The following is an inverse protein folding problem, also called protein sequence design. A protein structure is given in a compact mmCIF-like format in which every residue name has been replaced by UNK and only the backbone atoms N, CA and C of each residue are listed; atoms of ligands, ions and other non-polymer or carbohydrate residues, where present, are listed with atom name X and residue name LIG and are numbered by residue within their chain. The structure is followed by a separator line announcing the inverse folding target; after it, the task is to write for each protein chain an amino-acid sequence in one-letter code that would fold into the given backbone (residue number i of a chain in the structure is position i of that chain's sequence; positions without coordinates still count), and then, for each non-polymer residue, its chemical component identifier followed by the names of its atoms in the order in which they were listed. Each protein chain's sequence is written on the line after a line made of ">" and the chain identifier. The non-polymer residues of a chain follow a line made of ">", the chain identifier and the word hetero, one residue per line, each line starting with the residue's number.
data_IF_802802799836
#
_entry.id   IF_802802799836
#
_cell.length_a   1.000
_cell.length_b   1.000
_cell.length_c   1.000
_cell.angle_alpha   90.00
_cell.angle_beta   90.00
_cell.angle_gamma   90.00
#
_symmetry.space_group_name_H-M   'P 1'
#
loop_
_entity.id
_entity.type
_entity.pdbx_description
1 polymer ?
#
# COMPACT_ATOMS: atom_id res chain seq x y z
N UNK A 1 -18.95 -10.16 -34.48
CA UNK A 1 -17.81 -9.02 -33.83
C UNK A 1 -17.34 -9.74 -32.58
N UNK A 2 -16.24 -10.12 -32.42
CA UNK A 2 -15.70 -10.60 -31.26
C UNK A 2 -15.87 -9.52 -30.10
N UNK A 3 -16.62 -9.97 -29.30
CA UNK A 3 -16.77 -9.23 -27.85
C UNK A 3 -15.27 -9.31 -27.43
N UNK A 4 -14.90 -7.87 -26.89
CA UNK A 4 -13.64 -7.39 -26.63
C UNK A 4 -13.42 -8.21 -25.55
N UNK A 5 -12.66 -9.18 -25.50
CA UNK A 5 -12.46 -9.83 -23.79
C UNK A 5 -12.20 -8.66 -23.21
N UNK A 6 -12.93 -8.56 -22.18
CA UNK A 6 -12.80 -7.76 -20.84
C UNK A 6 -11.34 -7.78 -20.49
N UNK A 7 -10.39 -7.20 -20.29
CA UNK A 7 -9.20 -7.06 -20.11
C UNK A 7 -9.71 -7.00 -18.40
N UNK A 8 -9.38 -8.21 -17.65
CA UNK A 8 -9.64 -8.14 -16.27
C UNK A 8 -8.30 -7.95 -15.66
N UNK A 9 -8.17 -7.79 -14.05
CA UNK A 9 -6.82 -7.33 -13.60
C UNK A 9 -6.53 -9.00 -13.08
N UNK A 10 -5.14 -8.96 -13.77
CA UNK A 10 -4.81 -10.43 -14.01
C UNK A 10 -4.09 -10.78 -12.74
N UNK A 11 -3.54 -12.41 -12.18
CA UNK A 11 -3.04 -12.76 -11.33
C UNK A 11 -2.13 -13.64 -12.34
N UNK A 12 -0.96 -12.84 -12.70
CA UNK A 12 0.20 -13.05 -13.48
C UNK A 12 1.32 -14.30 -12.81
N UNK A 13 1.32 -14.18 -11.44
CA UNK A 13 2.11 -15.01 -10.69
C UNK A 13 1.22 -16.44 -10.20
N UNK A 14 1.76 -17.30 -10.26
CA UNK A 14 1.37 -18.72 -10.00
C UNK A 14 0.42 -18.60 -8.55
N UNK A 15 -0.86 -19.27 -8.63
CA UNK A 15 -2.02 -18.93 -7.68
C UNK A 15 -1.57 -19.86 -6.79
N UNK A 16 -0.60 -21.23 -6.88
CA UNK A 16 0.12 -21.60 -5.53
C UNK A 16 0.97 -20.78 -4.96
N UNK A 17 1.55 -19.72 -5.37
CA UNK A 17 2.60 -18.77 -4.52
C UNK A 17 2.02 -18.40 -3.52
N UNK A 18 0.52 -17.13 -3.61
CA UNK A 18 -0.23 -16.78 -3.46
C UNK A 18 -0.49 -16.66 -1.65
N UNK A 19 -0.90 -18.18 -0.69
CA UNK A 19 -0.56 -18.02 0.02
C UNK A 19 0.39 -18.62 0.56
N UNK A 20 1.09 -19.15 0.34
CA UNK A 20 2.68 -18.70 1.19
C UNK A 20 3.55 -17.38 1.42
N UNK A 21 2.83 -16.63 0.47
CA UNK A 21 3.43 -15.35 0.31
C UNK A 21 2.48 -14.59 1.49
N UNK A 22 1.20 -14.80 1.50
CA UNK A 22 0.81 -13.95 2.73
C UNK A 22 1.11 -14.50 3.65
N UNK A 23 1.24 -15.87 4.11
CA UNK A 23 1.85 -16.38 5.40
C UNK A 23 2.92 -15.69 5.86
N UNK A 24 3.76 -14.81 4.86
CA UNK A 24 5.09 -14.19 5.43
C UNK A 24 4.23 -12.69 6.00
N UNK A 25 3.04 -12.28 6.25
CA UNK A 25 2.37 -11.32 7.05
C UNK A 25 1.97 -11.83 8.45
N UNK A 26 2.08 -13.27 8.91
CA UNK A 26 1.98 -13.78 10.09
C UNK A 26 3.21 -13.28 10.89
N UNK A 27 2.66 -12.76 12.01
CA UNK A 27 3.87 -11.99 13.02
C UNK A 27 3.66 -12.71 14.64
N UNK A 28 4.75 -13.54 15.01
CA UNK A 28 4.52 -13.88 16.54
C UNK A 28 4.13 -13.17 17.55
N UNK A 29 2.99 -13.27 18.28
CA UNK A 29 2.47 -12.23 19.42
C UNK A 29 3.91 -11.65 19.95
N UNK A 30 4.02 -10.33 20.57
CA UNK A 30 5.42 -10.48 21.77
C UNK A 30 4.81 -10.47 22.93
N UNK A 31 3.40 -10.66 23.36
CA UNK A 31 2.98 -10.85 24.62
C UNK A 31 2.40 -12.36 24.85
N UNK A 32 2.82 -13.01 24.12
CA UNK A 32 1.86 -14.20 24.35
C UNK A 32 2.24 -15.26 23.35
N UNK A 33 3.28 -16.05 24.26
CA UNK A 33 4.17 -17.33 23.87
C UNK A 33 3.14 -18.01 22.80
N UNK A 34 3.41 -18.41 21.59
CA UNK A 34 2.72 -19.71 20.64
C UNK A 34 1.75 -19.16 19.82
N UNK A 35 1.33 -17.61 20.04
CA UNK A 35 -0.17 -17.38 19.93
C UNK A 35 0.87 -16.42 18.44
N UNK A 36 -0.14 -16.34 17.21
CA UNK A 36 -0.10 -15.37 16.00
C UNK A 36 -1.05 -14.47 15.74
N UNK A 37 -0.51 -13.39 15.63
CA UNK A 37 -1.22 -12.34 14.84
C UNK A 37 -1.18 -12.62 13.42
N UNK A 38 -2.02 -12.12 12.83
CA UNK A 38 -2.51 -13.08 11.80
C UNK A 38 -2.10 -11.90 10.54
N UNK A 39 -1.37 -11.82 9.63
CA UNK A 39 -1.26 -10.67 8.75
C UNK A 39 -2.75 -10.26 8.25
N UNK A 40 -2.27 -9.05 8.45
CA UNK A 40 -3.64 -7.56 8.51
C UNK A 40 -3.64 -7.53 6.34
N UNK A 41 -4.52 -7.24 6.07
CA UNK A 41 -5.26 -7.06 4.78
C UNK A 41 -4.76 -7.73 3.42
N UNK A 42 -4.74 -8.91 3.90
CA UNK A 42 -4.25 -9.85 2.57
C UNK A 42 -5.04 -9.73 1.39
N UNK A 43 -6.26 -9.63 1.62
CA UNK A 43 -6.94 -9.70 0.43
C UNK A 43 -7.24 -7.82 -0.24
N UNK A 44 -6.93 -7.14 0.49
CA UNK A 44 -6.07 -6.17 0.05
C UNK A 44 -5.09 -5.77 -0.64
N UNK A 45 -4.25 -6.59 -0.57
CA UNK A 45 -2.43 -6.84 -1.01
C UNK A 45 -2.63 -7.55 -2.10
N UNK A 46 -3.68 -8.53 -1.93
CA UNK A 46 -4.12 -9.24 -3.22
C UNK A 46 -4.90 -8.42 -4.55
N UNK A 47 -5.89 -8.10 -4.23
CA UNK A 47 -6.44 -7.28 -5.36
C UNK A 47 -5.86 -5.78 -5.61
N UNK A 48 -4.95 -4.91 -4.88
CA UNK A 48 -4.00 -4.07 -5.45
C UNK A 48 -2.64 -5.08 -6.08
N UNK A 49 -2.32 -5.44 -5.86
CA UNK A 49 -1.41 -6.54 -6.81
C UNK A 49 -2.04 -6.89 -8.03
N UNK A 50 -3.06 -7.39 -7.96
CA UNK A 50 -3.90 -7.66 -9.40
C UNK A 50 -3.71 -6.25 -10.19
N UNK A 51 -4.54 -4.97 -9.87
CA UNK A 51 -4.59 -4.16 -10.06
C UNK A 51 -3.79 -3.37 -11.14
N UNK A 52 -2.11 -3.76 -10.17
CA UNK A 52 -0.82 -3.13 -10.42
C UNK A 52 -0.29 -3.70 -11.40
N UNK A 53 -0.54 -5.22 -11.26
CA UNK A 53 -0.31 -5.69 -12.75
C UNK A 53 -0.56 -5.74 -13.95
N UNK A 54 -1.99 -5.30 -14.04
CA UNK A 54 -2.60 -4.90 -15.06
C UNK A 54 -2.88 -3.48 -15.52
N UNK A 55 -2.27 -2.97 -14.39
CA UNK A 55 -1.61 -1.56 -15.22
C UNK A 55 -0.30 -1.41 -15.60
N UNK A 56 0.59 -2.12 -15.01
CA UNK A 56 2.22 -2.43 -15.60
C UNK A 56 2.08 -3.42 -17.04
N UNK A 57 1.16 -3.52 -17.56
CA UNK A 57 0.64 -4.55 -18.55
C UNK A 57 0.67 -3.46 -19.88
N UNK A 58 -0.88 -2.51 -19.28
CA UNK A 58 -1.20 -0.88 -20.50
C UNK A 58 0.29 0.16 -20.77
N UNK A 59 0.85 -0.14 -19.31
CA UNK A 59 2.16 0.58 -19.58
C UNK A 59 3.34 -0.31 -20.50
N UNK A 60 3.21 -1.36 -21.34
CA UNK A 60 4.03 -1.58 -21.90
C UNK A 60 5.14 -2.78 -21.30
N UNK A 61 5.26 -2.93 -19.68
CA UNK A 61 6.38 -3.45 -18.82
C UNK A 61 5.96 -5.08 -19.93
N UNK A 62 7.33 -5.84 -19.45
CA UNK A 62 7.24 -7.42 -20.35
C UNK A 62 6.44 -7.90 -18.93
N UNK A 63 6.35 -9.57 -19.50
CA UNK A 63 5.66 -9.98 -18.74
C UNK A 63 6.15 -10.82 -17.52
N UNK A 64 7.97 -11.11 -17.67
CA UNK A 64 8.69 -11.52 -16.74
C UNK A 64 8.89 -10.37 -15.58
N UNK A 65 8.69 -8.94 -16.53
CA UNK A 65 8.87 -7.70 -15.11
C UNK A 65 7.86 -7.71 -14.27
N UNK A 66 6.56 -7.57 -14.89
CA UNK A 66 4.98 -7.90 -14.34
C UNK A 66 5.06 -9.17 -13.13
N UNK A 67 5.29 -9.99 -13.58
CA UNK A 67 5.21 -10.94 -12.19
C UNK A 67 6.07 -10.90 -11.41
N UNK A 68 7.28 -10.64 -11.70
CA UNK A 68 8.43 -10.25 -10.03
C UNK A 68 7.63 -8.99 -9.75
N UNK A 69 7.09 -8.02 -10.30
CA UNK A 69 6.37 -6.85 -9.58
C UNK A 69 5.50 -6.80 -8.94
N UNK A 70 4.65 -7.62 -9.53
CA UNK A 70 3.07 -8.26 -8.94
C UNK A 70 3.43 -8.88 -7.38
N UNK A 71 4.42 -10.15 -7.23
CA UNK A 71 4.93 -10.25 -5.79
C UNK A 71 5.21 -9.30 -5.57
N UNK A 72 6.52 -8.14 -5.70
CA UNK A 72 6.62 -7.07 -4.96
C UNK A 72 5.22 -6.37 -4.45
N UNK A 73 4.83 -5.86 -4.87
CA UNK A 73 3.19 -5.65 -5.02
C UNK A 73 2.42 -6.34 -3.61
N UNK A 74 2.45 -7.56 -3.83
CA UNK A 74 1.92 -8.61 -3.27
C UNK A 74 2.19 -8.42 -1.66
N UNK A 75 3.46 -7.86 -1.89
CA UNK A 75 3.97 -7.99 -0.08
C UNK A 75 4.65 -6.22 0.19
N UNK A 76 3.75 -5.47 -0.21
CA UNK A 76 4.05 -4.19 -0.28
C UNK A 76 4.34 -3.41 0.90
N UNK A 77 3.20 -4.17 1.86
CA UNK A 77 2.91 -3.43 3.44
C UNK A 77 3.14 -4.46 4.17
N UNK A 78 4.18 -5.98 3.80
CA UNK A 78 4.81 -6.61 4.85
C UNK A 78 5.59 -6.11 5.98
N UNK A 79 6.11 -4.31 6.12
CA UNK A 79 6.51 -4.43 7.09
C UNK A 79 5.59 -3.31 8.00
N UNK A 80 4.11 -3.90 8.08
CA UNK A 80 3.16 -3.85 8.70
C UNK A 80 2.67 -5.16 9.19
N UNK A 81 3.55 -6.30 9.06
CA UNK A 81 3.43 -7.62 9.95
C UNK A 81 3.36 -7.11 11.67
N UNK A 82 2.38 -7.69 12.33
CA UNK A 82 2.15 -7.51 13.70
C UNK A 82 1.63 -6.06 13.77
N UNK A 83 0.60 -5.55 13.22
CA UNK A 83 0.35 -4.01 13.27
C UNK A 83 -1.29 -5.11 14.47
N UNK A 84 -0.97 -3.90 15.41
CA UNK A 84 -2.16 -4.14 16.61
C UNK A 84 -2.95 -2.82 16.09
N UNK A 85 -4.08 -3.23 16.07
CA UNK A 85 -5.51 -2.29 15.15
C UNK A 85 -5.19 -1.12 16.27
N UNK A 86 -5.99 -1.36 17.48
CA UNK A 86 -6.34 -0.47 18.45
C UNK A 86 -5.38 -0.03 18.75
N UNK A 87 -3.89 -0.61 19.23
CA UNK A 87 -2.72 0.45 19.52
C UNK A 87 -2.31 1.45 18.61
N UNK A 88 -2.34 0.79 17.42
CA UNK A 88 -1.77 1.37 16.17
C UNK A 88 -3.02 2.57 15.99
N UNK A 89 -4.37 2.54 16.21
CA UNK A 89 -5.41 3.63 15.77
C UNK A 89 -5.17 4.12 17.16
N UNK A 90 -5.02 3.80 17.96
CA UNK A 90 -5.11 4.95 19.17
C UNK A 90 -3.91 6.33 18.75
N UNK A 91 -2.59 5.62 18.44
CA UNK A 91 -1.51 6.50 18.53
C UNK A 91 -1.62 7.55 17.08
N UNK A 92 -2.26 7.20 15.82
CA UNK A 92 -2.24 7.59 14.68
C UNK A 92 -3.38 8.22 14.13
N UNK A 93 -4.95 7.64 15.08
CA UNK A 93 -6.01 8.86 14.67
C UNK A 93 -5.51 9.92 15.75
N UNK A 94 -4.89 10.10 17.42
CA UNK A 94 -4.86 11.03 18.16
C UNK A 94 -3.28 11.92 17.32
N UNK A 95 -2.47 11.55 16.53
CA UNK A 95 -1.29 12.43 15.97
C UNK A 95 -1.85 12.98 14.69
N UNK A 96 -2.90 12.46 14.31
CA UNK A 96 -3.41 12.93 13.11
C UNK A 96 -4.61 14.52 13.28
N UNK A 97 -5.16 14.39 14.67
CA UNK A 97 -6.04 14.82 14.93
C UNK A 97 -5.60 16.44 16.01
N UNK A 98 -3.92 16.38 16.32
CA UNK A 98 -3.55 17.08 16.80
C UNK A 98 -2.08 17.56 15.61
N UNK A 99 -2.20 17.36 14.30
CA UNK A 99 -1.64 17.70 13.16
C UNK A 99 -0.19 17.36 13.10
N UNK A 100 0.31 15.89 13.76
CA UNK A 100 1.23 15.77 14.18
C UNK A 100 1.71 14.79 12.64
N UNK A 101 2.91 14.82 12.30
CA UNK A 101 3.35 14.48 10.91
C UNK A 101 3.49 12.74 10.94
N UNK A 102 2.15 12.07 9.81
CA UNK A 102 2.60 10.81 9.81
C UNK A 102 3.08 10.05 9.32
N UNK A 103 3.71 10.48 8.01
CA UNK A 103 4.85 9.69 7.47
C UNK A 103 6.57 10.48 7.71
N UNK A 104 7.52 9.62 7.61
CA UNK A 104 8.72 10.11 7.72
C UNK A 104 9.05 11.41 6.63
N UNK A 105 8.78 11.59 5.77
CA UNK A 105 9.36 13.16 4.58
C UNK A 105 8.77 14.32 5.36
N UNK A 106 7.42 14.22 5.77
CA UNK A 106 6.39 15.31 6.62
C UNK A 106 7.40 15.43 7.70
N UNK A 107 7.64 14.51 8.67
CA UNK A 107 8.23 14.78 9.86
C UNK A 107 9.34 15.29 9.54
N UNK A 108 10.77 15.01 8.76
CA UNK A 108 12.00 15.97 8.37
C UNK A 108 11.33 17.09 8.11
N UNK A 109 10.11 17.15 7.33
CA UNK A 109 9.70 18.70 7.25
C UNK A 109 9.61 19.27 8.52
N UNK A 110 8.94 19.46 9.49
CA UNK A 110 8.51 20.02 10.69
C UNK A 110 9.79 19.74 11.57
N UNK A 111 10.89 18.50 11.76
CA UNK A 111 11.95 18.19 12.54
C UNK A 111 12.99 18.30 12.08
N UNK A 112 13.97 18.84 11.21
CA UNK A 112 15.06 18.86 10.32
C UNK A 112 16.23 18.44 10.88
N UNK A 113 16.49 18.67 12.49
CA UNK A 113 17.42 18.04 13.03
C UNK A 113 17.01 16.54 13.39
N UNK A 114 16.06 15.65 12.92
CA UNK A 114 16.11 14.77 13.22
C UNK A 114 16.74 13.64 12.27
N UNK A 115 18.02 12.85 12.62
CA UNK A 115 18.36 12.12 11.58
C UNK A 115 17.82 10.98 10.62
N UNK A 116 18.21 10.88 9.32
CA UNK A 116 17.20 9.91 8.50
C UNK A 116 17.33 8.55 9.22
N UNK A 117 16.04 8.28 9.29
CA UNK A 117 15.30 6.68 9.47
C UNK A 117 15.66 6.64 11.42
N UNK A 118 15.35 7.71 11.73
CA UNK A 118 15.66 8.17 13.29
C UNK A 118 13.94 8.73 13.82
N UNK A 119 12.97 8.32 12.48
CA UNK A 119 11.77 9.62 13.01
C UNK A 119 11.16 8.98 13.66
N UNK A 120 10.84 7.10 14.15
CA UNK A 120 10.10 6.76 14.96
C UNK A 120 10.61 7.11 16.59
N UNK A 121 11.87 7.09 16.73
CA UNK A 121 12.85 7.32 18.13
C UNK A 121 12.36 8.72 18.68
N UNK A 122 12.58 10.09 17.88
CA UNK A 122 12.09 11.17 17.45
C UNK A 122 10.76 11.54 17.79
N UNK A 123 10.07 10.58 17.96
CA UNK A 123 8.52 10.32 17.76
C UNK A 123 8.41 10.40 18.81
N UNK A 124 8.96 9.05 19.61
CA UNK A 124 8.63 8.53 21.34
C UNK A 124 9.26 9.25 22.14
N UNK A 125 10.27 9.87 21.86
CA UNK A 125 10.79 11.11 23.03
C UNK A 125 10.06 12.29 22.87
N UNK A 126 9.42 12.98 21.77
CA UNK A 126 9.09 13.95 21.98
C UNK A 126 7.51 13.86 22.42
N UNK A 127 6.83 12.78 22.32
CA UNK A 127 5.41 12.65 22.20
C UNK A 127 5.05 11.29 23.96
N UNK A 128 5.67 11.47 24.69
CA UNK A 128 5.97 10.11 25.53
C UNK A 128 5.09 9.88 26.28
N UNK A 129 4.91 11.59 26.92
CA UNK A 129 3.75 12.12 28.27
C UNK A 129 2.48 12.07 27.48
N UNK A 130 2.37 12.74 25.81
CA UNK A 130 1.01 12.49 25.45
C UNK A 130 0.36 10.89 25.36
N UNK A 131 1.58 10.03 24.83
CA UNK A 131 1.33 8.95 24.69
C UNK A 131 0.31 8.26 26.08
N UNK A 132 1.61 8.16 27.39
CA UNK A 132 1.76 8.36 28.65
C UNK A 132 -0.33 8.17 29.27
N UNK A 133 -0.11 10.02 29.33
CA UNK A 133 -1.74 10.43 29.22
C UNK A 133 -3.06 9.71 29.01
N UNK A 134 -2.55 8.94 27.29
CA UNK A 134 -3.72 8.58 26.48
C UNK A 134 -3.90 7.37 27.04
N UNK A 135 -2.79 6.30 28.07
CA UNK A 135 -3.02 5.19 28.09
C UNK A 135 -2.43 4.26 26.95
N UNK A 136 -1.17 4.82 26.51
CA UNK A 136 -0.81 4.13 25.42
C UNK A 136 0.27 3.79 26.40
N UNK A 137 1.20 2.66 26.55
CA UNK A 137 2.25 1.85 27.35
C UNK A 137 3.36 2.03 26.07
N UNK A 138 4.56 2.79 27.34
CA UNK A 138 5.71 2.99 26.15
C UNK A 138 6.65 1.71 26.44
N UNK A 139 6.36 1.18 25.65
CA UNK A 139 7.13 -0.31 25.74
C UNK A 139 7.67 -0.67 24.32
N UNK A 140 8.09 -1.86 23.87
CA UNK A 140 9.29 -2.26 22.80
C UNK A 140 7.75 -2.19 21.62
N UNK A 141 7.00 -2.94 21.91
CA UNK A 141 5.20 -3.04 21.26
C UNK A 141 5.12 -1.85 20.99
N UNK A 142 4.87 -0.64 21.83
CA UNK A 142 4.44 0.47 20.95
C UNK A 142 5.54 1.03 20.47
N UNK A 143 6.71 0.74 20.41
CA UNK A 143 7.81 1.61 19.31
C UNK A 143 7.49 0.84 18.16
N UNK A 144 7.33 -0.39 18.33
CA UNK A 144 7.33 -1.33 16.92
C UNK A 144 5.61 -0.76 15.95
N UNK A 145 4.84 -0.43 16.47
CA UNK A 145 3.78 0.19 15.98
C UNK A 145 3.64 1.54 15.70
N UNK A 146 4.40 2.00 15.99
CA UNK A 146 5.50 3.62 15.93
C UNK A 146 6.29 3.71 14.23
N UNK A 147 6.98 2.43 14.54
CA UNK A 147 8.17 2.02 13.24
C UNK A 147 6.85 2.08 11.67
N UNK A 148 5.55 1.28 11.81
CA UNK A 148 4.98 1.15 11.00
C UNK A 148 4.91 2.13 10.18
N UNK A 149 4.75 3.38 10.35
CA UNK A 149 4.59 4.72 9.84
C UNK A 149 6.23 5.35 9.35
N UNK A 150 6.77 5.77 10.60
CA UNK A 150 7.48 6.67 10.56
C UNK A 150 9.29 6.13 10.59
N UNK A 151 9.09 4.40 10.63
CA UNK A 151 10.30 3.90 10.23
C UNK A 151 10.38 2.79 9.70
N UNK A 152 9.32 3.00 8.06
CA UNK A 152 8.39 2.01 7.33
C UNK A 152 9.70 1.11 6.70
N UNK A 153 10.80 1.79 6.29
CA UNK A 153 11.38 1.65 4.87
C UNK A 153 12.50 0.73 5.88
N UNK A 154 13.44 0.97 7.23
CA UNK A 154 13.86 -0.32 8.03
C UNK A 154 12.83 -1.27 8.70
N UNK A 155 12.02 -1.17 9.01
CA UNK A 155 10.88 -2.18 9.13
C UNK A 155 11.26 -3.17 8.04
N UNK A 156 10.32 -2.93 6.88
CA UNK A 156 10.38 -3.12 5.87
C UNK A 156 11.73 -4.55 5.11
N UNK A 157 12.44 -3.58 5.45
CA UNK A 157 14.05 -4.04 5.03
C UNK A 157 13.98 -5.53 6.13
N UNK A 158 14.09 -5.33 7.61
CA UNK A 158 14.10 -6.39 8.94
C UNK A 158 13.48 -7.58 7.98
N UNK A 159 11.99 -7.06 7.66
CA UNK A 159 11.16 -8.09 7.29
C UNK A 159 10.89 -8.85 6.40
N UNK A 160 11.41 -8.23 5.32
CA UNK A 160 12.50 -8.98 3.73
C UNK A 160 13.30 -9.53 4.57
N UNK A 161 14.54 -9.43 5.02
CA UNK A 161 15.52 -10.16 5.28
C UNK A 161 15.30 -11.50 5.79
N UNK A 162 14.38 -11.33 6.86
CA UNK A 162 13.64 -12.29 7.44
C UNK A 162 13.23 -13.59 6.20
N UNK A 163 12.28 -12.88 5.67
CA UNK A 163 11.69 -13.42 4.30
C UNK A 163 12.47 -14.28 3.26
N UNK A 164 13.36 -13.60 3.14
CA UNK A 164 14.51 -14.16 1.55
C UNK A 164 14.57 -14.91 1.07
N UNK A 165 15.17 -16.23 3.23
CA UNK A 165 15.12 -17.84 2.30
C UNK A 165 13.96 -18.31 2.13
N UNK A 166 12.54 -18.12 2.65
CA UNK A 166 11.34 -19.03 2.26
C UNK A 166 11.01 -18.24 0.69
N UNK A 167 11.34 -17.23 0.52
CA UNK A 167 11.18 -16.50 -1.28
C UNK A 167 12.20 -17.30 -1.99
N UNK A 168 13.14 -17.67 -1.84
CA UNK A 168 14.51 -18.29 -2.75
C UNK A 168 13.42 -19.69 -2.70
N UNK A 169 12.67 -20.33 -1.22
CA UNK A 169 12.67 -21.68 -1.58
C UNK A 169 11.04 -21.81 -2.46
N UNK A 170 10.93 -20.65 -2.54
CA UNK A 170 9.25 -20.68 -3.29
C UNK A 170 9.64 -20.24 -4.37
N UNK A 171 10.92 -20.32 -5.19
CA UNK A 171 11.60 -19.61 -6.61
C UNK A 171 11.16 -19.08 -6.46
N UNK A 172 11.21 -17.61 -6.20
CA UNK A 172 10.95 -16.01 -5.98
C UNK A 172 12.58 -15.48 -5.95
N UNK A 173 12.75 -14.94 -7.48
CA UNK A 173 13.78 -13.92 -7.41
C UNK A 173 13.60 -12.69 -7.25
N UNK A 174 14.27 -12.59 -5.99
CA UNK A 174 14.37 -11.27 -5.29
C UNK A 174 15.61 -10.12 -5.93
N UNK A 175 14.57 -9.00 -6.77
CA UNK A 175 15.53 -7.83 -6.80
C UNK A 175 15.86 -6.78 -6.08
N UNK A 176 16.60 -5.62 -5.89
CA UNK A 176 17.13 -4.66 -5.34
C UNK A 176 15.68 -3.72 -5.44
N UNK A 177 15.85 -3.73 -7.08
CA UNK A 177 14.30 -2.71 -7.10
C UNK A 177 13.22 -2.85 -6.46
N UNK A 178 13.08 -4.35 -6.74
CA UNK A 178 11.53 -4.70 -6.30
C UNK A 178 10.96 -3.93 -4.56
N UNK A 179 12.10 -4.15 -3.35
CA UNK A 179 12.46 -3.34 -2.36
C UNK A 179 12.02 -1.79 -2.27
N UNK A 180 12.68 -1.30 -3.14
CA UNK A 180 12.31 -0.15 -3.65
C UNK A 180 11.61 0.83 -3.88
N UNK A 181 10.70 -0.08 -4.68
CA UNK A 181 9.24 0.65 -5.54
C UNK A 181 8.10 -0.22 -4.26
N UNK A 182 8.15 -0.73 -3.23
CA UNK A 182 7.22 -0.74 -2.20
C UNK A 182 7.74 0.33 -0.81
N UNK A 183 8.53 1.04 -1.21
CA UNK A 183 9.01 2.19 -0.53
C UNK A 183 8.51 3.32 -0.78
N UNK A 184 8.22 4.04 -2.30
CA UNK A 184 8.12 4.51 -2.72
C UNK A 184 7.42 5.91 -2.80
N UNK A 185 5.98 5.37 -1.79
CA UNK A 185 5.14 6.25 -1.11
C UNK A 185 5.65 6.65 0.22
N UNK A 186 6.26 6.20 0.56
CA UNK A 186 7.14 6.76 1.83
C UNK A 186 8.26 7.73 1.81
N UNK A 187 8.99 6.80 0.61
CA UNK A 187 10.09 7.65 0.47
C UNK A 187 10.73 7.74 -0.87
N UNK A 188 10.05 8.79 -1.58
CA UNK A 188 10.42 9.09 -3.39
C UNK A 188 11.50 8.96 -3.41
N UNK A 189 12.16 9.57 -2.86
CA UNK A 189 13.81 10.04 -3.05
C UNK A 189 14.64 8.72 -3.11
N UNK A 190 14.53 7.76 -2.59
CA UNK A 190 14.46 6.06 -2.49
C UNK A 190 14.64 5.67 -4.36
N UNK A 191 14.24 5.99 -4.87
CA UNK A 191 14.17 5.91 -6.45
C UNK A 191 14.87 6.91 -7.29
N UNK A 192 15.68 8.02 -6.56
CA UNK A 192 16.49 8.83 -6.59
C UNK A 192 17.55 8.43 -7.60
N UNK A 193 17.84 8.79 -9.20
CA UNK A 193 18.94 7.72 -9.79
C UNK A 193 18.78 6.27 -10.29
N UNK A 194 17.42 5.59 -9.90
CA UNK A 194 16.69 4.47 -10.73
C UNK A 194 16.22 4.45 -12.12
N UNK A 195 16.35 3.40 -13.08
CA UNK A 195 15.89 3.61 -13.95
C UNK A 195 14.38 4.20 -14.11
N UNK A 196 14.21 4.62 -15.08
CA UNK A 196 12.23 5.17 -15.22
C UNK A 196 11.79 4.25 -14.81
N UNK A 197 11.83 3.28 -15.47
CA UNK A 197 10.38 2.17 -15.36
C UNK A 197 10.28 1.79 -13.96
N UNK A 198 11.60 1.84 -12.79
CA UNK A 198 11.44 0.98 -11.38
C UNK A 198 10.70 2.54 -10.78
N UNK A 199 10.96 3.53 -11.44
CA UNK A 199 10.21 4.46 -10.85
C UNK A 199 8.66 4.57 -11.17
N UNK A 200 8.38 4.19 -12.79
CA UNK A 200 7.10 3.69 -13.20
C UNK A 200 6.68 3.48 -12.34
N UNK A 201 6.94 1.94 -12.28
CA UNK A 201 6.20 0.72 -10.86
C UNK A 201 6.19 1.11 -9.84
N UNK A 202 6.69 2.29 -9.41
CA UNK A 202 6.62 2.92 -7.63
C UNK A 202 5.75 3.63 -8.06
N UNK A 203 4.92 4.61 -9.28
CA UNK A 203 3.84 5.17 -9.25
C UNK A 203 3.03 4.36 -9.56
N UNK A 204 3.07 3.03 -9.74
CA UNK A 204 1.97 2.58 -10.46
C UNK A 204 1.53 1.96 -9.32
N UNK A 205 2.47 1.37 -8.43
CA UNK A 205 1.74 0.72 -6.92
C UNK A 205 1.14 1.91 -5.86
N UNK A 206 1.66 3.26 -5.94
CA UNK A 206 0.82 4.22 -5.26
C UNK A 206 -0.30 4.73 -5.89
N UNK A 207 -0.20 4.77 -6.91
CA UNK A 207 -1.61 4.50 -7.52
C UNK A 207 -3.14 3.97 -7.49
N UNK A 208 -2.62 2.40 -7.67
CA UNK A 208 -3.52 1.20 -7.44
C UNK A 208 -3.64 1.07 -6.09
N UNK A 209 -2.81 1.11 -4.63
CA UNK A 209 -2.91 0.99 -3.67
C UNK A 209 -3.92 2.05 -3.12
N UNK A 210 -3.66 3.60 -3.65
CA UNK A 210 -4.88 5.03 -3.07
C UNK A 210 -6.14 4.50 -3.86
N UNK A 211 -6.17 3.93 -4.99
CA UNK A 211 -7.02 3.67 -5.56
C UNK A 211 -8.35 2.12 -5.27
N UNK A 212 -7.58 0.99 -4.79
CA UNK A 212 -7.77 0.42 -3.96
C UNK A 212 -8.51 0.97 -2.35
N UNK A 213 -7.51 1.51 -1.72
CA UNK A 213 -8.52 2.26 -0.38
C UNK A 213 -9.17 2.90 0.05
N UNK A 214 -8.71 3.68 -1.53
CA UNK A 214 -10.56 4.61 -1.47
C UNK A 214 -11.43 4.07 -2.00
N UNK A 215 -11.63 2.54 -2.32
CA UNK A 215 -13.16 2.00 -2.98
C UNK A 215 -13.30 0.55 -1.92
N UNK A 216 -12.22 0.56 -0.86
CA UNK A 216 -12.04 -0.79 0.17
C UNK A 216 -13.18 -0.19 1.16
N UNK A 217 -14.24 -0.65 1.70
CA UNK A 217 -15.25 -0.34 2.62
C UNK A 217 -14.63 -0.73 3.89
N UNK A 218 -14.03 -1.66 4.27
CA UNK A 218 -13.48 -2.11 5.31
C UNK A 218 -12.20 -1.08 6.01
N UNK A 219 -11.51 -0.70 5.40
CA UNK A 219 -10.47 -0.14 5.38
C UNK A 219 -10.94 1.42 5.51
N UNK A 220 -11.73 1.67 4.74
CA UNK A 220 -12.12 3.14 5.06
C UNK A 220 -12.99 3.25 6.76
N UNK A 221 -13.75 2.32 6.64
CA UNK A 221 -13.81 2.55 8.57
C UNK A 221 -12.50 2.40 9.39
N UNK A 222 -12.10 1.23 9.23
CA UNK A 222 -11.11 1.10 10.13
C UNK A 222 -9.86 1.52 10.12
N UNK A 223 -9.18 2.47 9.46
CA UNK A 223 -8.19 3.60 9.19
C UNK A 223 -8.62 4.64 9.49
N UNK A 224 -9.54 4.80 8.49
CA UNK A 224 -10.08 6.72 7.89
C UNK A 224 -11.62 7.22 8.07
N UNK A 225 -12.01 6.42 9.38
CA UNK A 225 -13.29 6.87 9.73
C UNK A 225 -14.29 7.40 9.17
N UNK A 226 -14.10 6.81 7.39
CA UNK A 226 -15.25 7.26 6.29
C UNK A 226 -16.05 6.74 6.86
N UNK A 227 -17.26 7.28 6.14
CA UNK A 227 -19.02 7.14 6.43
C UNK A 227 -19.18 6.36 5.01
N UNK A 228 -18.70 6.43 4.18
CA UNK A 228 -19.19 6.24 2.73
C UNK A 228 -17.74 6.38 1.96
N UNK A 229 -17.80 5.77 0.13
CA UNK A 229 -16.61 5.74 -0.30
C UNK A 229 -17.36 6.69 -1.59
N UNK A 230 -16.26 6.67 -2.06
CA UNK A 230 -16.71 7.63 -3.71
C UNK A 230 -15.55 7.53 -4.27
N UNK A 231 -16.12 6.56 -5.97
CA UNK A 231 -15.04 6.56 -7.06
C UNK A 231 -14.34 8.28 -7.30
N UNK A 232 -15.38 9.28 -7.39
CA UNK A 232 -15.17 10.70 -8.08
C UNK A 232 -14.16 11.35 -6.87
N UNK A 233 -14.05 10.71 -5.35
CA UNK A 233 -12.96 10.93 -4.50
C UNK A 233 -11.62 10.10 -4.83
N UNK A 234 -12.12 8.84 -5.11
CA UNK A 234 -11.00 8.28 -5.68
C UNK A 234 -9.75 9.04 -6.70
N UNK A 235 -10.22 8.96 -7.89
CA UNK A 235 -9.65 9.65 -8.68
C UNK A 235 -9.33 10.85 -8.23
N UNK A 236 -9.71 11.96 -7.80
CA UNK A 236 -9.87 13.31 -7.33
C UNK A 236 -8.72 13.10 -6.24
N UNK A 237 -8.38 12.43 -5.55
CA UNK A 237 -6.82 12.30 -4.64
C UNK A 237 -6.16 11.75 -5.46
N UNK A 238 -5.73 10.62 -6.95
CA UNK A 238 -4.81 10.80 -7.46
C UNK A 238 -4.63 11.87 -7.71
N UNK A 239 -5.20 12.87 -8.84
CA UNK A 239 -5.14 13.94 -9.63
C UNK A 239 -4.23 15.20 -8.58
N UNK A 240 -4.70 15.18 -7.61
CA UNK A 240 -3.84 15.55 -6.05
C UNK A 240 -2.34 14.96 -6.83
N UNK A 241 -2.40 13.67 -6.01
CA UNK A 241 -1.10 13.23 -6.19
C UNK A 241 -0.12 13.49 -7.51
N UNK A 242 -0.81 14.28 -8.18
CA UNK A 242 -0.27 14.04 -9.88
C UNK A 242 0.39 15.35 -9.92
N UNK A 243 -0.63 16.82 -8.63
CA UNK A 243 0.09 17.79 -8.92
C UNK A 243 0.96 17.99 -8.01
N UNK A 244 1.21 16.97 -6.90
CA UNK A 244 2.41 16.61 -6.12
C UNK A 244 3.85 16.50 -6.66
N UNK A 245 3.62 16.19 -7.92
CA UNK A 245 4.88 15.28 -8.82
C UNK A 245 5.05 13.55 -8.43
N UNK A 246 4.33 12.91 -7.66
CA UNK A 246 4.33 11.62 -6.99
C UNK A 246 4.09 10.78 -7.82
N UNK A 247 2.97 10.90 -8.96
CA UNK A 247 2.33 10.34 -9.91
C UNK A 247 2.87 11.00 -11.44
N UNK A 248 2.69 10.15 -12.43
CA UNK A 248 2.93 10.51 -13.49
C UNK A 248 1.61 10.66 -14.39
N UNK A 249 1.17 11.98 -15.05
CA UNK A 249 0.02 12.01 -15.88
C UNK A 249 -0.10 10.88 -16.74
N UNK A 250 0.71 10.04 -17.42
CA UNK A 250 0.74 8.57 -17.61
C UNK A 250 -0.08 7.38 -17.05
N UNK A 251 0.72 7.63 -15.78
CA UNK A 251 0.67 6.30 -14.55
C UNK A 251 -1.44 6.42 -14.33
N UNK A 252 -1.68 7.82 -13.90
CA UNK A 252 -3.25 8.14 -13.95
C UNK A 252 -4.09 8.28 -14.78
N UNK A 253 -3.81 8.16 -16.56
CA UNK A 253 -4.50 8.21 -17.50
C UNK A 253 -5.10 6.23 -17.69
N UNK A 254 -3.84 5.48 -17.72
CA UNK A 254 -3.75 4.46 -17.53
C UNK A 254 -4.73 3.45 -16.38
N UNK A 255 -4.72 4.13 -15.07
CA UNK A 255 -5.52 3.89 -14.08
C UNK A 255 -7.27 3.74 -14.62
N UNK A 256 -7.22 4.95 -14.91
CA UNK A 256 -8.90 5.90 -15.51
C UNK A 256 -8.50 4.82 -17.00
N UNK A 257 -8.17 4.73 -18.06
CA UNK A 257 -8.70 4.28 -18.95
C UNK A 257 -9.14 2.36 -18.61
N UNK A 258 -7.80 1.99 -17.35
CA UNK A 258 -8.79 0.28 -17.19
C UNK A 258 -9.92 0.18 -16.40
N UNK A 259 -10.23 1.61 -15.40
CA UNK A 259 -11.59 1.60 -14.57
C UNK A 259 -12.60 1.60 -15.74
N UNK A 260 -12.21 2.71 -16.50
CA UNK A 260 -13.50 2.69 -17.46
C UNK A 260 -13.79 1.43 -18.55
N UNK A 261 -12.90 0.87 -18.75
CA UNK A 261 -13.01 -0.55 -20.03
C UNK A 261 -13.31 -1.60 -18.61
N UNK A 262 -13.50 -1.43 -17.53
CA UNK A 262 -14.25 -2.47 -16.25
C UNK A 262 -13.47 -3.31 -15.73
N UNK A 263 -11.92 -3.28 -15.98
CA UNK A 263 -11.14 -4.16 -15.78
C UNK A 263 -10.96 -4.55 -14.30
N UNK A 264 -11.46 -3.14 -13.57
CA UNK A 264 -11.57 -3.04 -12.01
C UNK A 264 -12.47 -4.04 -11.27
N UNK A 265 -14.04 -3.92 -12.40
CA UNK A 265 -15.25 -3.84 -11.43
C UNK A 265 -15.21 -4.90 -10.57
N UNK A 266 -15.20 -5.84 -10.31
CA UNK A 266 -15.04 -7.23 -9.90
C UNK A 266 -14.20 -7.09 -8.80
N UNK A 267 -13.53 -6.06 -8.87
CA UNK A 267 -11.87 -6.48 -7.90
C UNK A 267 -12.62 -5.10 -6.38
N UNK A 268 -13.41 -3.88 -7.63
CA UNK A 268 -13.85 -2.47 -6.30
C UNK A 268 -15.19 -3.69 -6.05
N UNK A 269 -16.03 -3.98 -6.55
CA UNK A 269 -17.23 -4.62 -5.82
C UNK A 269 -16.91 -5.79 -4.31
N UNK A 270 -15.48 -6.60 -4.55
CA UNK A 270 -14.81 -6.93 -3.52
C UNK A 270 -14.32 -6.35 -2.44
N UNK A 271 -13.71 -5.42 -2.93
CA UNK A 271 -13.35 -4.37 -2.01
C UNK A 271 -14.37 -4.11 -1.01
N UNK A 272 -15.69 -3.68 -1.91
CA UNK A 272 -16.84 -3.08 -1.53
C UNK A 272 -17.73 -4.16 -0.27
N UNK A 273 -17.45 -5.33 -0.63
CA UNK A 273 -17.93 -6.39 0.17
C UNK A 273 -19.49 -6.54 -0.78
N UNK A 274 -19.98 -6.06 -1.98
CA UNK A 274 -21.12 -5.58 -2.40
C UNK A 274 -20.85 -5.55 -4.29
N UNK A 275 -22.12 -5.47 -5.11
CA UNK A 275 -22.10 -4.89 -6.28
C UNK A 275 -21.34 -3.31 -6.13
N UNK A 276 -21.31 -2.74 -7.52
CA UNK A 276 -21.19 -1.81 -7.13
C UNK A 276 -22.37 -1.06 -7.95
N UNK A 277 -22.97 0.48 -7.11
CA UNK A 277 -24.37 0.57 -7.34
C UNK A 277 -24.33 1.69 -8.79
N UNK A 278 -24.94 1.51 -9.73
CA UNK A 278 -26.06 1.96 -11.19
C UNK A 278 -24.94 3.61 -11.31
N UNK A 279 -24.98 4.46 -10.47
CA UNK A 279 -24.25 5.51 -10.27
C UNK A 279 -22.70 5.41 -10.83
N UNK A 280 -22.10 4.54 -9.74
CA UNK A 280 -20.81 4.43 -9.60
C UNK A 280 -20.33 3.91 -10.54
N UNK A 281 -20.54 3.00 -11.74
CA UNK A 281 -20.91 2.34 -12.75
C UNK A 281 -21.05 3.26 -13.84
N UNK A 282 -21.69 3.95 -14.01
CA UNK A 282 -21.86 5.11 -14.56
C UNK A 282 -20.82 5.98 -14.87
N UNK A 283 -20.33 6.30 -14.19
CA UNK A 283 -19.33 6.98 -13.71
C UNK A 283 -18.23 6.60 -14.21
N UNK A 284 -17.55 5.30 -13.77
CA UNK A 284 -16.35 4.53 -14.42
C UNK A 284 -16.57 4.07 -15.66
N UNK A 285 -17.65 4.41 -16.00
CA UNK A 285 -17.79 4.27 -17.76
C UNK A 285 -17.56 5.69 -18.80
N UNK A 286 -18.09 6.86 -17.50
CA UNK A 286 -18.19 8.03 -18.57
C UNK A 286 -16.55 8.51 -18.48
N UNK A 287 -15.70 8.05 -18.19
CA UNK A 287 -14.30 7.92 -18.00
C UNK A 287 -13.48 7.58 -19.09
N UNK A 288 -13.89 7.05 -19.95
CA UNK A 288 -13.87 6.92 -21.54
C UNK A 288 -13.79 8.19 -22.54
N UNK A 289 -14.73 9.10 -22.21
CA UNK A 289 -15.43 10.44 -22.55
C UNK A 289 -14.21 11.58 -22.86
N UNK A 290 -13.44 11.65 -20.98
CA UNK A 290 -12.62 12.95 -21.39
C UNK A 290 -11.35 12.82 -21.33
N UNK A 291 -10.91 11.72 -22.45
CA UNK A 291 -9.25 11.75 -22.92
C UNK A 291 -9.34 11.86 -24.65
#
# INVERSE_FOLDING_TARGET
>A
MPTPIRETAPLLMPRSLVGPLMQLYDYPHPRKPGRVIRGYDRHHALRTARMCAAVARRLGHSEERVERYQIACLLHDLGRAGLDQELFGKIWSWARANGIPTRPREWRAVHPSTPYGRETEAFLKHYAQDLVRRGVPLDSWTAEQVEMRLGYARRLARQLRAARPKLARLGVKWAPWMERVMLYYYYPEKLNGSARWVRELGEVLVACEQFEAYSNRQRGRDYYTRKKESLPEAFAYLDKLQVEDILSPRVVQAVRDLAAAGAFDQLLAEARGAALPRREFRYLRSLKRDG
#
